data_IF_646434386083
#
_entry.id   IF_646434386083
#
_cell.length_a   1.000
_cell.length_b   1.000
_cell.length_c   1.000
_cell.angle_alpha   90.00
_cell.angle_beta   90.00
_cell.angle_gamma   90.00
#
_symmetry.space_group_name_H-M   'P 1'
#
loop_
_entity.id
_entity.type
_entity.pdbx_description
1 polymer ?
#
# COMPACT_ATOMS: atom_id res chain seq x y z
N UNK A 1 -0.52 -11.26 15.85
CA UNK A 1 0.10 -9.83 16.39
C UNK A 1 0.76 -9.23 15.81
N UNK A 2 2.09 -9.43 14.86
CA UNK A 2 2.90 -8.84 14.08
C UNK A 2 1.88 -7.44 13.02
N UNK A 3 0.70 -8.40 12.34
CA UNK A 3 -0.12 -7.81 11.35
C UNK A 3 -0.66 -6.73 11.75
N UNK A 4 -1.37 -7.31 13.17
CA UNK A 4 -1.89 -5.99 13.75
C UNK A 4 -0.92 -4.66 14.44
N UNK A 5 -0.36 -5.03 14.84
CA UNK A 5 0.58 -3.52 15.36
C UNK A 5 1.10 -2.76 13.82
N UNK A 6 1.55 -3.38 12.96
CA UNK A 6 2.08 -2.82 11.92
C UNK A 6 0.84 -2.35 11.08
N UNK A 7 -0.23 -2.43 11.10
CA UNK A 7 -1.52 -1.97 10.41
C UNK A 7 -1.93 -0.55 11.52
N UNK A 8 -1.66 -1.12 12.86
CA UNK A 8 -1.85 0.77 13.28
C UNK A 8 -1.26 1.30 13.50
N UNK A 9 0.39 1.10 13.04
CA UNK A 9 1.26 2.73 12.62
C UNK A 9 1.04 2.76 11.23
N UNK A 10 0.09 2.92 10.90
CA UNK A 10 -0.32 3.05 9.58
C UNK A 10 -0.29 4.69 9.58
N UNK A 11 0.00 5.77 9.11
CA UNK A 11 -0.63 7.06 9.14
C UNK A 11 -1.96 7.14 8.04
N UNK A 12 -2.83 8.03 8.93
CA UNK A 12 -4.01 8.46 8.16
C UNK A 12 -4.64 9.15 7.32
N UNK A 13 -4.53 9.72 6.57
CA UNK A 13 -4.93 10.70 5.15
C UNK A 13 -4.29 10.72 4.34
N UNK A 14 -3.44 9.43 3.95
CA UNK A 14 -2.44 9.12 3.40
C UNK A 14 -3.39 8.98 1.71
N UNK A 15 -2.52 9.21 0.79
CA UNK A 15 -3.03 8.47 -0.91
C UNK A 15 -3.09 7.18 -1.01
N UNK A 16 -4.55 7.29 -1.42
CA UNK A 16 -4.69 5.68 -1.32
C UNK A 16 -3.74 5.46 -2.89
N UNK A 17 -3.43 4.02 -2.76
CA UNK A 17 -3.06 3.06 -4.02
C UNK A 17 -3.61 2.87 -5.19
N UNK A 18 -3.80 1.93 -6.16
CA UNK A 18 -4.31 1.74 -7.22
C UNK A 18 -5.84 0.93 -7.22
N UNK A 19 -5.60 0.84 -6.13
CA UNK A 19 -7.07 -0.23 -5.23
C UNK A 19 -8.24 0.33 -4.94
N UNK A 20 -7.54 1.82 -4.48
CA UNK A 20 -8.63 2.61 -3.73
C UNK A 20 -9.29 2.37 -2.39
N UNK A 21 -8.19 1.51 -1.92
CA UNK A 21 -8.38 1.13 -0.18
C UNK A 21 -7.63 2.43 0.38
N UNK A 22 -8.20 3.02 1.28
CA UNK A 22 -7.11 3.98 2.37
C UNK A 22 -6.68 3.46 3.27
N UNK A 23 -5.85 3.76 3.87
CA UNK A 23 -5.09 2.94 5.06
C UNK A 23 -6.31 2.69 6.40
N UNK A 24 -7.14 3.74 6.19
CA UNK A 24 -8.26 3.57 7.04
C UNK A 24 -9.33 2.65 6.97
N UNK A 25 -9.04 1.65 6.44
CA UNK A 25 -9.66 0.42 5.57
C UNK A 25 -9.46 -0.47 6.92
N UNK A 26 -7.88 -0.70 6.45
CA UNK A 26 -6.89 -1.51 7.60
C UNK A 26 -7.04 -1.43 8.74
N UNK A 27 -7.38 -0.15 8.78
CA UNK A 27 -7.26 0.50 10.90
C UNK A 27 -8.39 0.45 11.45
N UNK A 28 -9.08 0.36 10.88
CA UNK A 28 -10.74 -0.10 11.41
C UNK A 28 -10.98 -1.36 11.35
N UNK A 29 -10.87 -2.00 9.96
CA UNK A 29 -10.94 -3.24 9.94
C UNK A 29 -10.07 -4.36 10.48
N UNK A 30 -9.00 -4.19 10.70
CA UNK A 30 -8.41 -4.92 11.51
C UNK A 30 -8.73 -6.26 12.67
N UNK A 31 -8.91 -6.10 13.13
CA UNK A 31 -9.81 -6.90 14.26
C UNK A 31 -10.50 -8.09 13.83
N UNK A 32 -10.96 -7.71 12.42
CA UNK A 32 -12.43 -8.92 11.23
C UNK A 32 -10.88 -9.36 10.31
N UNK A 33 -9.93 -8.87 10.08
CA UNK A 33 -9.55 -9.03 8.80
C UNK A 33 -7.97 -9.78 9.25
N UNK A 34 -7.49 -9.61 10.53
CA UNK A 34 -6.38 -10.34 11.04
C UNK A 34 -5.91 -11.60 10.72
N UNK A 35 -7.05 -12.47 10.84
CA UNK A 35 -7.30 -14.05 10.34
C UNK A 35 -7.07 -14.38 9.18
N UNK A 36 -7.62 -13.78 8.01
CA UNK A 36 -7.81 -14.10 6.83
C UNK A 36 -6.61 -13.23 5.80
N UNK A 37 -6.00 -12.09 6.37
CA UNK A 37 -4.38 -11.50 5.95
C UNK A 37 -3.02 -12.73 6.67
N UNK A 38 -3.52 -13.21 7.50
CA UNK A 38 -2.40 -14.17 8.04
C UNK A 38 -2.25 -15.42 7.30
N UNK A 39 -3.43 -15.97 6.70
CA UNK A 39 -3.77 -17.27 5.98
C UNK A 39 -3.24 -16.55 4.32
N UNK A 40 -3.46 -15.19 4.17
CA UNK A 40 -3.08 -15.25 2.31
C UNK A 40 -1.96 -15.01 2.49
N UNK A 41 -0.93 -14.37 3.29
CA UNK A 41 -0.05 -14.37 3.72
C UNK A 41 0.80 -15.55 4.06
N UNK A 42 0.90 -16.51 4.59
CA UNK A 42 0.81 -17.92 5.00
C UNK A 42 1.18 -18.43 3.48
N UNK A 43 -0.18 -18.56 2.84
CA UNK A 43 -0.14 -19.11 1.79
C UNK A 43 1.15 -18.65 0.37
N UNK A 44 1.56 -17.49 0.58
CA UNK A 44 2.36 -16.70 -0.45
C UNK A 44 3.64 -17.02 0.28
N UNK A 45 4.09 -17.36 1.28
CA UNK A 45 5.16 -17.36 1.64
C UNK A 45 5.73 -18.86 1.83
N UNK A 46 4.28 -19.96 1.92
CA UNK A 46 4.63 -21.72 1.38
C UNK A 46 4.86 -21.33 0.42
N UNK A 47 5.13 -20.74 -0.99
CA UNK A 47 5.15 -21.28 -2.41
C UNK A 47 4.16 -20.63 -3.20
N UNK A 48 3.29 -19.86 -2.25
CA UNK A 48 1.88 -19.20 -3.28
C UNK A 48 2.58 -18.10 -4.10
N UNK A 49 2.22 -18.05 -5.35
CA UNK A 49 2.43 -16.87 -6.19
C UNK A 49 1.69 -15.50 -5.90
N UNK A 50 2.52 -14.83 -6.31
CA UNK A 50 2.35 -12.94 -5.72
C UNK A 50 1.60 -12.66 -6.94
N UNK A 51 0.37 -12.35 -6.62
CA UNK A 51 -0.39 -11.45 -7.75
C UNK A 51 0.50 -10.57 -8.99
N UNK A 52 0.46 -10.11 -10.17
CA UNK A 52 0.78 -9.05 -10.53
C UNK A 52 0.66 -7.88 -9.95
N UNK A 53 -0.26 -7.30 -9.38
CA UNK A 53 -0.48 -6.04 -8.93
C UNK A 53 0.12 -5.45 -8.00
N UNK A 54 0.72 -6.96 -7.36
CA UNK A 54 1.72 -6.88 -6.04
C UNK A 54 2.67 -6.19 -6.58
N UNK A 55 3.70 -6.14 -7.42
CA UNK A 55 4.88 -5.99 -8.16
C UNK A 55 4.74 -4.96 -8.97
N UNK A 56 3.44 -4.04 -9.66
CA UNK A 56 3.39 -2.93 -10.17
C UNK A 56 3.07 -1.71 -9.13
N UNK A 57 3.60 -0.70 -9.50
CA UNK A 57 3.99 0.74 -8.54
C UNK A 57 3.50 1.88 -9.83
N UNK A 58 2.13 3.16 -9.03
CA UNK A 58 2.22 3.72 -9.98
C UNK A 58 3.20 5.37 -9.28
N UNK A 59 4.16 5.53 -10.19
CA UNK A 59 5.02 6.81 -10.48
C UNK A 59 3.97 7.81 -10.74
N UNK A 60 3.52 8.76 -9.95
CA UNK A 60 3.28 10.67 -10.35
C UNK A 60 4.36 11.51 -9.88
N UNK A 61 5.04 12.18 -11.07
CA UNK A 61 5.51 13.21 -10.99
C UNK A 61 5.23 14.48 -10.51
N UNK A 62 5.47 14.85 -9.76
CA UNK A 62 5.29 16.00 -8.77
C UNK A 62 5.89 17.60 -9.66
N UNK A 63 5.59 18.22 -10.28
CA UNK A 63 6.11 18.95 -10.46
C UNK A 63 6.28 20.29 -9.32
N UNK A 64 7.96 20.51 -9.04
CA UNK A 64 7.48 21.73 -8.03
C UNK A 64 7.67 22.97 -8.42
N UNK A 65 8.26 23.63 -9.21
CA UNK A 65 8.87 24.81 -9.92
C UNK A 65 9.66 24.87 -11.39
N UNK A 66 9.59 26.12 -12.12
CA UNK A 66 10.82 26.16 -13.20
C UNK A 66 10.16 26.04 -14.79
N UNK A 67 10.59 25.50 -15.06
CA UNK A 67 9.79 24.69 -17.30
C UNK A 67 9.60 23.72 -16.70
N UNK A 68 8.46 23.03 -17.04
CA UNK A 68 7.60 22.23 -17.29
C UNK A 68 8.26 20.85 -17.92
N UNK A 69 9.27 21.48 -18.95
CA UNK A 69 9.55 20.65 -20.20
C UNK A 69 10.85 19.76 -18.71
N UNK A 70 11.93 20.94 -18.19
CA UNK A 70 12.49 20.20 -17.78
C UNK A 70 12.14 18.90 -16.74
N UNK A 71 12.40 17.91 -16.86
CA UNK A 71 13.03 16.78 -15.84
C UNK A 71 12.86 16.60 -14.39
N UNK A 72 14.31 17.50 -14.24
CA UNK A 72 14.70 17.96 -13.12
C UNK A 72 13.56 18.90 -11.75
N UNK A 73 12.81 19.71 -12.19
CA UNK A 73 11.82 20.46 -11.76
C UNK A 73 10.66 19.55 -11.11
N UNK A 74 10.53 17.87 -11.35
CA UNK A 74 9.64 16.76 -11.19
C UNK A 74 10.48 16.02 -10.02
N UNK A 75 9.56 16.21 -9.01
CA UNK A 75 9.67 14.87 -7.62
C UNK A 75 9.33 13.52 -7.92
#
# INVERSE_FOLDING_TARGET
EEIEVTIRKLKKKKAVGPDGIGNEAWIYGIEKLRGKMKEILNKMWNGGKLTKEWKEGIITPIYKKGDKKKAENYR
#
